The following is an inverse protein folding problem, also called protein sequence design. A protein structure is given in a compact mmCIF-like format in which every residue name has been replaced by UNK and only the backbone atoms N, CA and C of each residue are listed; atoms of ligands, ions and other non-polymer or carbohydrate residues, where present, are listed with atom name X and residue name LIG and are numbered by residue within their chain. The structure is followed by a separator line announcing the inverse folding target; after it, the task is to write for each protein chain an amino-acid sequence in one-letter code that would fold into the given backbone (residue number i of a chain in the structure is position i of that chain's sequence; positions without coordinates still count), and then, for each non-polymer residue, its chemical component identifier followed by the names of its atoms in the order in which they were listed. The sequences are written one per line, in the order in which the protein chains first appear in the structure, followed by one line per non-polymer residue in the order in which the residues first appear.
data_IF_246013308225
#
_entry.id   IF_246013308225
#
_cell.length_a   1.000
_cell.length_b   1.000
_cell.length_c   1.000
_cell.angle_alpha   90.00
_cell.angle_beta   90.00
_cell.angle_gamma   90.00
#
_symmetry.space_group_name_H-M   'P 1'
#
loop_
_entity.id
_entity.type
_entity.pdbx_description
1 polymer ?
#
# COMPACT_ATOMS: atom_id res chain seq x y z
N UNK A 1 41.88 12.76 -15.60
CA UNK A 1 41.34 13.20 -14.53
C UNK A 1 39.77 12.89 -14.75
N UNK A 2 39.33 13.86 -16.02
CA UNK A 2 37.54 14.52 -15.86
C UNK A 2 37.04 13.27 -16.13
N UNK A 3 37.49 12.21 -17.07
CA UNK A 3 36.65 11.34 -17.10
C UNK A 3 36.58 9.88 -16.02
N UNK A 4 37.16 9.71 -15.09
CA UNK A 4 37.51 8.61 -14.13
C UNK A 4 35.73 9.26 -13.09
N UNK A 5 35.58 10.78 -12.73
CA UNK A 5 34.90 10.78 -12.13
C UNK A 5 33.44 10.59 -12.41
N UNK A 6 32.96 11.01 -13.63
CA UNK A 6 31.72 10.55 -14.45
C UNK A 6 31.38 9.15 -13.82
N UNK A 7 31.96 8.12 -13.99
CA UNK A 7 31.93 6.75 -13.94
C UNK A 7 32.02 6.47 -12.49
N UNK A 8 32.11 6.84 -11.73
CA UNK A 8 31.91 6.88 -10.34
C UNK A 8 30.61 7.69 -9.83
N UNK A 9 30.39 8.70 -10.44
CA UNK A 9 28.89 9.33 -10.22
C UNK A 9 27.95 8.39 -10.89
N UNK A 10 28.14 7.92 -12.10
CA UNK A 10 27.03 6.63 -12.85
C UNK A 10 26.99 5.91 -11.78
N UNK A 11 27.95 4.89 -10.80
CA UNK A 11 27.70 3.39 -10.26
C UNK A 11 26.95 4.23 -8.90
N UNK A 12 26.84 5.20 -8.71
CA UNK A 12 26.34 5.71 -6.88
C UNK A 12 25.00 6.09 -7.37
N UNK A 13 24.72 6.73 -8.40
CA UNK A 13 23.28 6.58 -8.92
C UNK A 13 22.08 5.53 -8.98
N UNK A 14 22.65 4.31 -9.50
CA UNK A 14 22.11 3.04 -10.13
C UNK A 14 21.84 2.07 -8.25
N UNK A 15 23.37 2.55 -7.70
CA UNK A 15 23.01 1.75 -5.95
C UNK A 15 21.61 2.53 -5.72
N UNK A 16 21.92 3.51 -5.74
CA UNK A 16 20.02 4.33 -4.92
C UNK A 16 18.87 3.72 -5.60
N UNK A 17 18.77 4.07 -6.75
CA UNK A 17 17.40 3.59 -7.62
C UNK A 17 17.57 2.01 -7.13
N UNK A 18 18.23 1.28 -7.00
CA UNK A 18 17.92 -0.23 -6.55
C UNK A 18 17.26 -0.33 -5.11
N UNK A 19 18.54 0.07 -4.24
CA UNK A 19 17.77 0.32 -3.00
C UNK A 19 16.21 0.43 -2.79
N UNK A 20 16.01 1.68 -3.30
CA UNK A 20 14.38 2.15 -2.89
C UNK A 20 13.77 1.34 -3.65
N UNK A 21 13.95 0.51 -4.94
CA UNK A 21 13.21 -0.30 -5.46
C UNK A 21 13.00 -1.64 -4.78
N UNK A 22 14.16 -2.27 -3.73
CA UNK A 22 13.68 -3.21 -3.51
C UNK A 22 13.07 -2.76 -1.90
N UNK A 23 13.08 -1.88 -1.36
CA UNK A 23 12.20 -1.12 0.23
C UNK A 23 10.82 -1.02 -0.54
N UNK A 24 10.52 -0.59 -1.75
CA UNK A 24 9.42 -0.59 -2.11
C UNK A 24 8.63 -1.82 -2.39
N UNK A 25 9.19 -2.81 -2.92
CA UNK A 25 8.73 -3.91 -3.13
C UNK A 25 8.21 -4.99 -1.61
N UNK A 26 9.49 -4.07 -0.61
CA UNK A 26 9.52 -5.51 0.27
C UNK A 26 7.87 -4.67 1.38
N UNK A 27 7.73 -3.57 1.46
CA UNK A 27 6.77 -2.47 1.75
C UNK A 27 5.69 -3.07 1.23
N UNK A 28 5.05 -3.52 -0.07
CA UNK A 28 3.95 -3.59 -0.73
C UNK A 28 3.86 -5.03 0.08
N UNK A 29 4.47 -5.80 -0.42
CA UNK A 29 4.42 -7.53 0.07
C UNK A 29 3.93 -7.14 1.53
N UNK A 30 4.59 -6.88 2.29
CA UNK A 30 4.52 -7.11 3.64
C UNK A 30 2.92 -6.16 4.13
N UNK A 31 2.76 -4.76 3.58
CA UNK A 31 1.24 -4.66 3.44
C UNK A 31 0.25 -5.51 3.00
N UNK A 32 0.37 -6.06 2.22
CA UNK A 32 -0.59 -7.20 1.41
C UNK A 32 -0.46 -8.23 2.51
N UNK A 33 0.93 -9.09 3.21
CA UNK A 33 0.46 -9.81 3.84
C UNK A 33 0.08 -9.41 5.23
N UNK A 34 0.25 -8.33 5.71
CA UNK A 34 -0.55 -8.12 6.96
C UNK A 34 -1.82 -7.54 7.02
N UNK A 35 -2.50 -7.28 6.04
CA UNK A 35 -3.98 -7.69 5.62
C UNK A 35 -4.30 -8.68 5.54
N UNK A 36 -3.63 -9.70 4.89
CA UNK A 36 -4.55 -11.23 4.67
C UNK A 36 -4.27 -11.84 5.84
N UNK A 37 -3.61 -11.07 6.82
CA UNK A 37 -3.42 -11.91 8.27
C UNK A 37 -4.31 -11.44 9.39
N UNK A 38 -5.12 -10.64 8.87
CA UNK A 38 -6.50 -10.06 9.54
C UNK A 38 -7.79 -10.52 9.49
N UNK A 39 -7.59 -11.63 8.26
CA UNK A 39 -9.09 -12.68 7.98
C UNK A 39 -10.29 -11.36 8.07
N UNK A 40 -10.30 -10.69 6.89
CA UNK A 40 -11.30 -9.64 6.69
C UNK A 40 -12.53 -10.43 5.76
N UNK A 41 -13.76 -10.37 6.16
CA UNK A 41 -14.87 -10.81 5.37
C UNK A 41 -16.00 -10.36 4.85
N UNK A 42 -16.48 -10.64 3.95
CA UNK A 42 -17.79 -10.05 3.11
C UNK A 42 -18.64 -10.48 2.75
N UNK A 43 -20.00 -9.90 2.63
CA UNK A 43 -21.46 -10.07 2.54
C UNK A 43 -21.60 -10.59 3.69
N UNK A 44 -23.27 -10.87 3.77
CA UNK A 44 -23.36 -11.87 4.81
C UNK A 44 -23.29 -13.28 5.52
N UNK A 45 -22.73 -14.15 4.07
CA UNK A 45 -21.80 -15.38 4.24
C UNK A 45 -20.69 -15.24 4.75
N UNK A 46 -20.05 -14.13 5.26
CA UNK A 46 -18.81 -13.72 5.38
C UNK A 46 -17.65 -14.71 4.95
N UNK A 47 -17.71 -14.84 3.20
CA UNK A 47 -16.55 -14.76 2.69
C UNK A 47 -15.12 -14.80 2.67
N UNK A 48 -14.16 -15.27 3.23
CA UNK A 48 -13.30 -14.22 3.00
C UNK A 48 -12.78 -13.54 2.08
N UNK A 49 -12.40 -12.31 2.02
CA UNK A 49 -12.04 -11.16 1.39
C UNK A 49 -10.92 -11.34 0.63
N UNK A 50 -10.14 -12.22 1.11
CA UNK A 50 -8.61 -12.93 0.40
C UNK A 50 -9.39 -14.03 -0.58
N UNK A 51 -10.54 -14.39 -0.74
CA UNK A 51 -10.85 -15.25 -1.77
C UNK A 51 -11.41 -14.46 -3.14
N UNK A 52 -11.63 -13.00 -2.85
CA UNK A 52 -12.53 -11.99 -3.98
C UNK A 52 -11.40 -11.90 -4.75
N UNK A 53 -10.90 -12.43 -6.07
CA UNK A 53 -10.32 -11.56 -6.86
C UNK A 53 -10.06 -10.22 -6.96
N UNK A 54 -11.22 -9.31 -7.82
CA UNK A 54 -11.58 -7.92 -7.59
C UNK A 54 -10.87 -7.11 -6.08
N UNK A 55 -11.11 -7.83 -5.49
CA UNK A 55 -10.70 -7.21 -3.58
C UNK A 55 -9.58 -7.19 -3.63
N UNK A 56 -8.83 -8.26 -3.53
CA UNK A 56 -7.27 -8.54 -3.33
C UNK A 56 -6.65 -7.16 -4.71
N UNK A 57 -6.88 -7.59 -5.37
CA UNK A 57 -6.24 -6.34 -6.59
C UNK A 57 -6.74 -5.19 -6.09
N UNK A 58 -7.51 -4.78 -5.96
CA UNK A 58 -7.63 -3.42 -5.00
C UNK A 58 -6.84 -3.68 -4.01
N UNK A 59 -6.70 -3.95 -3.25
CA UNK A 59 -5.89 -3.83 -2.03
C UNK A 59 -3.70 -3.85 -2.40
N UNK A 60 -3.79 -4.33 -3.10
CA UNK A 60 -2.66 -4.29 -3.67
C UNK A 60 -2.21 -3.25 -4.09
N UNK A 61 -3.27 -2.49 -5.01
CA UNK A 61 -3.07 -1.38 -5.39
C UNK A 61 -3.12 0.19 -4.36
N UNK A 62 -3.94 -0.41 -3.19
CA UNK A 62 -3.64 0.68 -1.80
C UNK A 62 -2.64 0.62 -1.40
N UNK A 63 -2.10 -0.89 -0.91
CA UNK A 63 -0.47 -0.89 -0.24
C UNK A 63 0.63 -0.48 -1.22
N UNK A 64 0.38 -0.13 -2.59
CA UNK A 64 1.31 0.56 -3.47
C UNK A 64 1.48 1.60 -3.33
N UNK A 65 -0.18 2.41 -3.45
CA UNK A 65 -0.15 3.90 -3.05
C UNK A 65 0.32 4.46 -1.93
N UNK A 66 0.11 3.58 -0.72
CA UNK A 66 0.26 4.06 0.47
C UNK A 66 1.79 3.97 0.90
N UNK A 67 2.89 2.68 0.16
CA UNK A 67 3.81 3.01 -0.03
C UNK A 67 4.72 4.01 -0.79
N UNK A 68 4.08 4.33 -1.94
CA UNK A 68 4.73 5.56 -3.04
C UNK A 68 4.61 7.09 -1.94
N UNK A 69 3.48 7.15 -1.24
CA UNK A 69 3.43 8.03 -0.51
C UNK A 69 4.17 8.49 1.06
N UNK A 70 4.18 7.08 1.44
CA UNK A 70 5.43 6.63 2.58
C UNK A 70 6.89 7.03 1.95
N UNK A 71 7.46 6.55 0.96
CA UNK A 71 8.57 6.97 0.22
C UNK A 71 8.97 8.46 -0.10
N UNK A 72 8.00 9.05 -0.13
CA UNK A 72 7.75 10.20 -0.63
C UNK A 72 7.85 10.93 0.37
N UNK A 73 7.83 10.65 1.88
CA UNK A 73 7.65 11.46 3.05
C UNK A 73 6.25 11.97 3.56
N UNK A 74 5.54 11.66 2.93
CA UNK A 74 3.82 11.36 3.53
C UNK A 74 3.88 11.44 4.79
N UNK A 75 3.12 11.96 6.13
CA UNK A 75 2.40 11.71 7.10
C UNK A 75 1.52 10.40 7.40
N UNK A 76 2.10 9.14 6.18
CA UNK A 76 1.22 7.94 6.14
C UNK A 76 1.87 6.70 6.60
N UNK A 77 1.20 5.87 6.82
CA UNK A 77 1.88 4.41 7.36
C UNK A 77 2.03 3.63 6.05
N UNK A 78 2.71 3.01 5.36
CA UNK A 78 2.32 2.08 4.24
C UNK A 78 1.60 0.86 4.31
N UNK A 79 1.11 0.64 5.70
CA UNK A 79 0.44 -0.33 5.97
C UNK A 79 -1.36 0.33 6.37
N UNK A 80 -2.12 -0.74 5.86
CA UNK A 80 -3.73 -0.27 5.88
C UNK A 80 -4.12 0.42 7.43
N UNK A 81 -4.03 1.44 7.69
CA UNK A 81 -4.63 1.56 9.08
C UNK A 81 -6.14 1.69 9.43
N UNK A 82 -7.29 1.79 8.18
CA UNK A 82 -8.93 1.70 7.92
C UNK A 82 -9.05 0.22 8.37
N UNK A 83 -10.69 0.13 8.52
CA UNK A 83 -11.24 -0.99 8.82
C UNK A 83 -12.11 -1.05 7.28
N UNK A 84 -11.99 -2.50 7.15
CA UNK A 84 -12.68 -3.13 5.61
C UNK A 84 -13.97 -1.86 5.64
N UNK A 85 -14.76 -1.49 6.13
CA UNK A 85 -15.53 0.18 5.67
C UNK A 85 -15.23 0.89 5.43
N UNK A 86 -14.01 1.28 5.51
CA UNK A 86 -13.28 2.53 4.86
C UNK A 86 -12.49 2.37 3.53
N UNK A 87 -12.50 1.14 3.51
CA UNK A 87 -11.47 0.71 2.07
C UNK A 87 -12.86 0.42 1.13
N UNK A 88 -14.30 -0.13 1.14
CA UNK A 88 -14.78 -0.99 0.25
C UNK A 88 -15.17 0.55 -0.62
N UNK A 89 -15.38 1.32 -0.81
CA UNK A 89 -15.84 2.63 -1.41
C UNK A 89 -15.10 2.76 -2.45
N UNK A 90 -13.67 2.05 -2.45
CA UNK A 90 -12.49 2.08 -3.39
C UNK A 90 -11.92 0.88 -3.72
N UNK A 91 -11.94 -0.28 -3.31
CA UNK A 91 -10.96 -1.50 -3.60
C UNK A 91 -11.92 -1.34 -4.40
N UNK A 92 -12.65 -1.61 -5.20
CA UNK A 92 -13.35 -2.43 -6.33
C UNK A 92 -13.11 -1.37 -7.81
N UNK A 93 -13.29 -0.10 -7.62
CA UNK A 93 -13.11 0.87 -8.64
C UNK A 93 -12.38 1.53 -8.91
N UNK A 94 -11.62 2.16 -7.49
CA UNK A 94 -10.94 3.72 -8.04
C UNK A 94 -9.19 3.37 -8.62
N UNK A 95 -9.53 4.25 -8.88
CA UNK A 95 -7.87 4.99 -9.65
C UNK A 95 -6.86 4.97 -8.61
N UNK A 96 -5.46 4.95 -9.03
CA UNK A 96 -4.38 5.45 -8.02
C UNK A 96 -4.77 6.54 -7.38
N UNK A 97 -5.15 7.52 -8.32
CA UNK A 97 -5.13 8.92 -8.06
C UNK A 97 -6.52 9.18 -6.66
N UNK A 98 -7.34 8.55 -6.75
CA UNK A 98 -8.52 8.49 -6.64
C UNK A 98 -8.24 8.11 -4.99
N UNK A 99 -7.47 6.78 -4.68
CA UNK A 99 -6.93 6.47 -3.54
C UNK A 99 -5.87 7.11 -2.76
N UNK A 100 -5.05 8.19 -3.49
CA UNK A 100 -4.25 8.83 -2.75
C UNK A 100 -4.96 10.09 -2.22
N UNK A 101 -5.73 10.75 -3.14
CA UNK A 101 -6.78 11.56 -2.45
C UNK A 101 -7.22 11.28 -1.26
N UNK A 102 -7.63 10.46 -1.20
CA UNK A 102 -8.56 9.60 -0.10
C UNK A 102 -7.94 9.40 0.76
N UNK A 103 -6.80 9.07 1.21
CA UNK A 103 -5.79 8.29 1.91
C UNK A 103 -5.15 9.60 2.47
N UNK A 104 -4.90 11.13 1.73
CA UNK A 104 -4.30 12.23 2.39
C UNK A 104 -6.12 13.30 3.27
N UNK A 105 -7.02 12.78 2.33
CA UNK A 105 -8.30 13.30 2.97
C UNK A 105 -9.12 12.69 4.32
N UNK A 106 -8.65 11.63 4.48
CA UNK A 106 -9.42 11.33 6.00
C UNK A 106 -8.14 11.06 6.80
N UNK A 107 -7.44 11.93 6.47
CA UNK A 107 -5.87 11.68 7.72
C UNK A 107 -5.57 10.10 7.99
N UNK A 108 -5.63 9.64 7.38
CA UNK A 108 -5.51 8.22 8.16
C UNK A 108 -4.56 8.01 8.34
N UNK A 109 -4.21 8.35 9.91
CA UNK A 109 -3.13 8.77 10.92
C UNK A 109 -1.94 7.50 10.96
N UNK A 110 -0.39 7.82 11.33
CA UNK A 110 0.38 7.38 11.60
C UNK A 110 -0.38 6.03 12.63
N UNK A 111 0.44 5.01 12.45
CA UNK A 111 -0.22 4.18 13.98
C UNK A 111 -0.24 2.42 12.84
N UNK A 112 -0.17 1.78 14.15
CA UNK A 112 -0.25 -0.09 13.84
C UNK A 112 -1.66 -0.26 13.65
N UNK A 113 -1.89 -1.25 12.30
CA UNK A 113 -2.78 -1.23 12.16
C UNK A 113 -3.75 -2.13 12.92
N UNK A 114 -5.53 -1.71 12.81
CA UNK A 114 -6.31 -1.98 14.03
C UNK A 114 -7.07 -2.78 13.21
N UNK A 115 -6.86 -4.00 13.65
CA UNK A 115 -7.93 -5.69 13.52
C UNK A 115 -8.65 -5.88 12.75
N UNK A 116 -9.52 -7.00 12.75
CA UNK A 116 -10.03 -7.42 11.74
C UNK A 116 -11.60 -6.97 11.26
N UNK A 117 -12.08 -6.87 10.10
CA UNK A 117 -12.87 -6.09 9.60
C UNK A 117 -13.87 -6.77 8.87
N UNK A 118 -15.20 -6.80 8.86
CA UNK A 118 -16.70 -7.33 8.17
C UNK A 118 -17.54 -6.58 7.99
N UNK A 119 -18.23 -6.48 6.65
CA UNK A 119 -18.74 -5.82 5.69
C UNK A 119 -19.96 -7.01 5.80
N UNK A 120 -21.34 -6.09 6.41
CA UNK A 120 -22.64 -7.03 6.55
C UNK A 120 -23.09 -5.83 5.10
N UNK A 121 -24.15 -5.78 4.46
CA UNK A 121 -25.46 -5.35 4.01
C UNK A 121 -26.23 -5.03 5.20
#
# INVERSE_FOLDING_TARGET
MKKLIVILFSMYSNLLVAADMQSSQSLITDCYQEWQSRGWTLGEDRRPAATIVGFREGIMRICEVRTELFLQGADVSPYIQGRLRDLAPYVFTATKEDIKQRILQVNDQTGYPAGSGYLSE
#
